data_IF_398749128007
#
_entry.id   IF_398749128007
#
_cell.length_a   1.000
_cell.length_b   1.000
_cell.length_c   1.000
_cell.angle_alpha   90.00
_cell.angle_beta   90.00
_cell.angle_gamma   90.00
#
_symmetry.space_group_name_H-M   'P 1'
#
loop_
_entity.id
_entity.type
_entity.pdbx_description
1 polymer ?
#
# COMPACT_ATOMS: atom_id res chain seq x y z
N UNK A 1 20.50 2.02 3.41
CA UNK A 1 18.97 1.77 3.00
C UNK A 1 18.34 2.90 3.66
N UNK A 2 17.17 3.87 3.04
CA UNK A 2 16.23 5.17 3.46
C UNK A 2 14.99 4.30 3.65
N UNK A 3 14.35 4.85 4.76
CA UNK A 3 12.77 4.46 4.62
C UNK A 3 11.91 3.96 3.41
N UNK A 4 12.03 5.21 2.65
CA UNK A 4 11.32 4.85 1.13
C UNK A 4 12.19 3.11 0.18
N UNK A 5 13.25 3.42 0.18
CA UNK A 5 14.03 2.36 -0.20
C UNK A 5 13.16 0.83 0.05
N UNK A 6 13.80 0.80 1.59
CA UNK A 6 13.15 -0.27 2.05
C UNK A 6 11.44 -0.50 2.20
N UNK A 7 10.77 0.74 1.86
CA UNK A 7 9.66 0.48 1.76
C UNK A 7 8.71 -0.20 0.19
N UNK A 8 9.50 0.91 -0.73
CA UNK A 8 9.42 0.04 -2.01
C UNK A 8 9.97 -1.36 -2.60
N UNK A 9 11.32 -2.34 -2.03
CA UNK A 9 11.60 -3.64 -1.85
C UNK A 9 10.79 -4.22 -0.99
N UNK A 10 10.33 -3.71 0.16
CA UNK A 10 9.83 -4.84 0.73
C UNK A 10 8.02 -5.13 0.02
N UNK A 11 7.46 -3.43 -0.09
CA UNK A 11 5.68 -4.11 -0.40
C UNK A 11 5.55 -5.36 -1.78
N UNK A 12 6.88 -4.75 -2.96
CA UNK A 12 6.77 -5.90 -3.75
C UNK A 12 6.68 -7.51 -3.62
N UNK A 13 6.90 -7.89 -2.11
CA UNK A 13 6.77 -9.39 -2.39
C UNK A 13 5.39 -9.62 -1.37
N UNK A 14 4.76 -8.56 -1.39
CA UNK A 14 3.67 -8.83 -0.30
C UNK A 14 2.47 -8.14 -1.12
N UNK A 15 1.40 -8.59 -1.69
CA UNK A 15 0.05 -8.11 -2.26
C UNK A 15 -0.95 -7.37 -1.44
N UNK A 16 -0.59 -8.12 -0.50
CA UNK A 16 -1.68 -7.31 0.79
C UNK A 16 -1.52 -6.10 0.96
N UNK A 17 -0.10 -5.04 0.54
CA UNK A 17 0.20 -4.15 0.93
C UNK A 17 -0.49 -2.84 -0.21
N UNK A 18 -0.59 -3.58 -1.27
CA UNK A 18 -0.88 -2.69 -2.39
C UNK A 18 -2.37 -1.82 -1.91
N UNK A 19 -3.19 -2.38 -0.98
CA UNK A 19 -4.66 -1.29 -0.78
C UNK A 19 -3.78 -0.42 0.09
N UNK A 20 -2.64 -0.30 0.66
CA UNK A 20 -2.42 0.29 1.44
C UNK A 20 -1.37 1.47 1.24
N UNK A 21 -1.67 3.11 0.97
CA UNK A 21 -1.07 4.59 0.88
C UNK A 21 -0.01 4.23 1.14
N UNK A 22 1.64 5.01 0.73
CA UNK A 22 2.81 4.83 0.63
C UNK A 22 3.09 4.90 2.05
N UNK A 23 2.10 6.36 2.83
CA UNK A 23 2.79 7.11 4.01
C UNK A 23 1.95 5.32 4.93
N UNK A 24 1.15 4.73 4.77
CA UNK A 24 1.04 3.03 5.84
C UNK A 24 1.64 2.21 5.58
N UNK A 25 2.49 2.12 3.99
CA UNK A 25 3.24 0.90 3.82
C UNK A 25 4.69 1.46 4.55
N UNK A 26 4.61 2.49 4.64
CA UNK A 26 6.08 3.35 5.70
C UNK A 26 5.96 2.79 6.73
N UNK A 27 4.59 3.02 7.31
CA UNK A 27 4.48 2.54 8.97
C UNK A 27 4.15 1.15 9.40
N UNK A 28 3.90 0.28 7.90
CA UNK A 28 4.16 -1.12 8.29
C UNK A 28 5.44 -1.80 8.17
N UNK A 29 6.12 -1.20 7.40
CA UNK A 29 8.00 -1.49 7.05
C UNK A 29 8.66 -1.04 8.22
N UNK A 30 8.35 0.00 8.92
CA UNK A 30 8.95 0.61 9.94
C UNK A 30 8.77 -0.18 11.27
N UNK A 31 7.60 -0.84 11.38
CA UNK A 31 7.54 -1.28 12.55
C UNK A 31 7.85 -2.63 12.59
N UNK A 32 8.04 -3.52 10.91
CA UNK A 32 8.53 -4.74 11.21
C UNK A 32 9.72 -4.61 11.16
N UNK A 33 10.68 -3.50 10.83
CA UNK A 33 12.07 -3.34 10.93
C UNK A 33 12.12 -3.16 12.14
N UNK A 34 11.90 -2.62 13.29
CA UNK A 34 11.64 -2.46 14.40
C UNK A 34 11.62 -3.84 15.16
N UNK A 35 10.59 -4.44 15.00
CA UNK A 35 10.28 -5.75 15.36
C UNK A 35 11.65 -7.39 14.97
N UNK A 36 12.02 -6.77 13.83
CA UNK A 36 12.79 -7.77 13.24
C UNK A 36 14.03 -7.41 14.17
N UNK A 37 14.78 -5.97 14.09
CA UNK A 37 15.82 -5.70 15.07
C UNK A 37 16.02 -6.03 16.15
N UNK A 38 14.63 -5.81 17.01
CA UNK A 38 14.82 -6.48 18.33
C UNK A 38 14.77 -8.13 18.76
N UNK A 39 14.30 -8.79 17.77
CA UNK A 39 14.73 -10.35 17.38
C UNK A 39 15.60 -10.71 16.92
N UNK A 40 16.49 -10.22 16.17
CA UNK A 40 17.79 -10.71 15.81
C UNK A 40 18.69 -10.00 16.85
N UNK A 41 18.35 -9.02 17.86
CA UNK A 41 19.21 -8.82 18.71
C UNK A 41 19.31 -9.88 20.51
N UNK A 42 18.04 -10.16 20.12
CA UNK A 42 17.45 -11.10 21.47
C UNK A 42 18.19 -12.62 20.90
N UNK A 43 17.95 -13.17 19.55
CA UNK A 43 18.87 -13.94 19.43
C UNK A 43 20.23 -14.31 19.61
N UNK A 44 20.79 -13.07 18.83
CA UNK A 44 22.44 -12.91 18.87
C UNK A 44 22.84 -13.18 20.43
N UNK A 45 22.13 -12.36 21.41
CA UNK A 45 22.66 -12.44 22.78
C UNK A 45 22.49 -14.27 23.47
N UNK A 46 21.21 -14.75 23.06
CA UNK A 46 20.93 -16.45 23.54
C UNK A 46 21.96 -17.22 23.00
N UNK A 47 22.64 -16.72 21.51
CA UNK A 47 23.51 -17.60 21.02
C UNK A 47 24.62 -17.50 21.71
N UNK A 48 25.11 -16.12 22.26
CA UNK A 48 26.77 -15.94 22.85
C UNK A 48 26.38 -16.42 24.32
N UNK A 49 24.95 -16.07 24.35
CA UNK A 49 25.00 -16.96 26.16
C UNK A 49 25.06 -18.31 26.49
N UNK A 50 24.48 -19.06 25.01
CA UNK A 50 24.65 -20.39 25.02
C UNK A 50 26.29 -20.71 24.64
N UNK A 51 26.88 -20.34 23.62
CA UNK A 51 28.39 -20.07 23.77
C UNK A 51 29.20 -20.13 24.99
N UNK A 52 28.87 -18.77 25.71
CA UNK A 52 29.76 -18.82 27.58
C UNK A 52 29.51 -19.89 27.95
N UNK A 53 28.18 -20.67 28.20
CA UNK A 53 27.48 -21.44 29.28
C UNK A 53 28.78 -23.54 28.07
N UNK A 54 28.45 -22.98 27.41
CA UNK A 54 29.13 -24.16 26.60
C UNK A 54 30.73 -24.48 27.06
N UNK A 55 31.07 -22.66 27.07
CA UNK A 55 32.36 -23.16 27.37
C UNK A 55 32.66 -23.30 28.95
N UNK A 56 32.15 -23.40 29.78
CA UNK A 56 31.99 -23.22 31.39
C UNK A 56 31.53 -25.19 31.04
N UNK A 57 30.89 -25.91 30.02
CA UNK A 57 30.85 -27.39 30.45
C UNK A 57 31.45 -28.14 29.27
N UNK A 58 32.26 -27.85 28.28
CA UNK A 58 32.94 -28.16 27.13
C UNK A 58 34.50 -28.10 27.28
N UNK A 59 35.42 -28.47 27.83
CA UNK A 59 36.56 -27.92 27.70
C UNK A 59 37.44 -28.18 25.97
N UNK A 60 36.95 -28.75 25.28
CA UNK A 60 37.33 -28.70 24.11
C UNK A 60 36.80 -27.35 23.40
N UNK A 61 35.53 -26.74 23.76
CA UNK A 61 35.18 -25.12 23.49
C UNK A 61 36.09 -24.48 24.48
N UNK A 62 36.43 -24.25 25.08
CA UNK A 62 37.36 -23.56 26.03
C UNK A 62 38.45 -23.73 25.17
N UNK A 63 39.18 -24.56 24.99
CA UNK A 63 40.91 -25.14 24.36
C UNK A 63 40.77 -24.12 23.14
N UNK A 64 39.50 -24.37 22.67
CA UNK A 64 39.84 -23.81 20.67
C UNK A 64 39.22 -21.76 21.58
N UNK A 65 38.34 -21.74 22.02
CA UNK A 65 38.39 -20.36 22.50
C UNK A 65 39.83 -19.44 22.51
N UNK A 66 40.26 -20.26 23.67
CA UNK A 66 41.61 -19.58 24.37
C UNK A 66 42.73 -19.96 23.65
N UNK A 67 43.11 -20.87 22.31
CA UNK A 67 44.12 -20.99 21.35
C UNK A 67 43.81 -19.94 19.95
N UNK A 68 42.47 -20.01 20.21
CA UNK A 68 42.28 -18.65 19.13
C UNK A 68 42.50 -17.11 19.80
N UNK A 69 42.19 -16.96 20.92
CA UNK A 69 42.73 -15.79 21.66
C UNK A 69 44.30 -15.64 21.66
N UNK A 70 44.66 -16.39 22.00
CA UNK A 70 46.35 -16.68 22.03
C UNK A 70 47.14 -16.39 20.60
N UNK A 71 46.08 -16.74 19.86
CA UNK A 71 46.91 -16.23 18.19
C UNK A 71 46.70 -15.03 18.09
N UNK A 72 45.01 -14.69 18.07
CA UNK A 72 45.03 -13.30 17.52
C UNK A 72 46.25 -12.13 18.61
N UNK A 73 46.48 -12.57 20.34
CA UNK A 73 47.26 -11.92 20.89
C UNK A 73 48.46 -12.08 20.20
N UNK A 74 49.12 -12.98 20.26
CA UNK A 74 50.31 -12.95 18.98
C UNK A 74 50.60 -12.21 17.78
N UNK A 75 49.76 -12.08 17.39
CA UNK A 75 49.71 -11.59 16.14
C UNK A 75 49.40 -10.17 16.16
N UNK A 76 48.70 -9.45 17.34
CA UNK A 76 48.84 -8.24 17.45
C UNK A 76 49.66 -7.81 18.07
N UNK A 77 50.37 -8.37 18.70
CA UNK A 77 51.84 -7.84 19.33
C UNK A 77 52.93 -7.75 18.63
N UNK A 78 52.94 -8.49 17.87
CA UNK A 78 53.92 -8.41 16.46
C UNK A 78 53.62 -7.64 15.58
N UNK A 79 52.36 -6.90 15.18
CA UNK A 79 51.66 -5.45 14.70
C UNK A 79 52.42 -4.56 15.03
N UNK A 80 52.55 -4.35 16.42
CA UNK A 80 53.28 -3.06 17.07
C UNK A 80 55.11 -3.13 16.57
N UNK A 81 55.37 -4.05 16.24
CA UNK A 81 57.31 -4.20 15.71
C UNK A 81 57.11 -4.35 14.46
N UNK A 82 56.13 -4.41 12.98
CA UNK A 82 56.76 -4.21 11.75
C UNK A 82 55.28 -3.22 11.12
N UNK A 83 55.69 -1.51 11.04
CA UNK A 83 55.02 -0.87 10.67
C UNK A 83 55.25 -1.20 8.95
N UNK A 84 54.54 -1.70 8.34
CA UNK A 84 54.57 -2.08 7.11
C UNK A 84 54.33 -3.39 6.54
N UNK A 85 54.00 -4.67 7.33
CA UNK A 85 53.42 -5.72 6.43
C UNK A 85 51.55 -5.86 7.08
N UNK A 86 50.73 -5.91 6.07
CA UNK A 86 49.42 -6.10 5.92
C UNK A 86 49.30 -6.74 6.43
N UNK A 87 50.13 -8.31 6.53
CA UNK A 87 49.16 -9.90 6.54
C UNK A 87 49.14 -10.21 8.04
N UNK A 88 49.24 -9.51 8.77
CA UNK A 88 49.06 -10.01 10.36
C UNK A 88 47.85 -9.97 10.92
N UNK A 89 46.92 -8.88 10.30
CA UNK A 89 45.84 -8.78 10.49
C UNK A 89 44.38 -9.40 9.44
N UNK A 90 44.67 -10.07 8.48
CA UNK A 90 43.72 -10.48 7.91
C UNK A 90 44.20 -12.06 8.62
N UNK A 91 45.09 -12.72 8.78
CA UNK A 91 45.30 -14.22 9.60
C UNK A 91 44.50 -13.99 10.46
N UNK A 92 44.68 -13.24 11.69
CA UNK A 92 43.87 -13.04 12.54
C UNK A 92 42.21 -12.53 12.66
N UNK A 93 41.25 -12.42 11.55
CA UNK A 93 40.30 -12.07 11.43
C UNK A 93 39.96 -13.36 10.48
N UNK A 94 40.35 -14.20 9.65
CA UNK A 94 40.19 -15.25 9.41
C UNK A 94 39.81 -16.61 10.22
N UNK A 95 40.40 -16.80 11.54
CA UNK A 95 40.39 -17.23 12.65
C UNK A 95 38.96 -17.06 13.36
N UNK A 96 38.41 -15.77 12.98
CA UNK A 96 37.64 -15.57 14.05
C UNK A 96 36.16 -15.33 13.23
N UNK A 97 36.30 -15.79 12.18
CA UNK A 97 35.16 -16.28 10.75
C UNK A 97 34.21 -17.27 11.57
N UNK A 98 34.58 -18.77 11.77
CA UNK A 98 33.71 -19.67 12.25
C UNK A 98 33.07 -19.11 13.32
N UNK A 99 33.19 -18.45 14.43
CA UNK A 99 32.62 -17.74 15.97
C UNK A 99 31.67 -16.84 15.14
N UNK A 100 31.96 -16.04 14.36
CA UNK A 100 31.59 -15.09 13.96
C UNK A 100 30.12 -15.16 12.57
N UNK A 101 30.37 -16.68 11.91
CA UNK A 101 29.22 -17.35 11.55
C UNK A 101 28.45 -18.18 11.86
N UNK A 102 29.16 -18.81 13.18
CA UNK A 102 27.72 -19.14 14.45
C UNK A 102 26.52 -18.66 14.63
N UNK A 103 27.44 -16.87 14.21
CA UNK A 103 26.43 -16.27 15.67
C UNK A 103 25.25 -15.63 14.39
N UNK A 104 26.00 -15.44 12.75
CA UNK A 104 25.85 -14.67 12.01
C UNK A 104 25.07 -15.33 11.17
N UNK A 105 25.04 -16.41 11.03
CA UNK A 105 24.23 -17.62 10.02
C UNK A 105 22.71 -17.87 10.12
N UNK A 106 22.60 -18.25 11.52
CA UNK A 106 21.26 -18.19 12.68
C UNK A 106 20.20 -16.99 12.29
N UNK A 107 20.93 -16.00 12.51
CA UNK A 107 20.29 -15.02 12.64
C UNK A 107 19.68 -14.35 11.23
N UNK A 108 20.83 -14.22 10.48
CA UNK A 108 20.47 -13.76 9.31
C UNK A 108 18.94 -15.34 8.51
N UNK A 109 19.30 -16.51 8.91
CA UNK A 109 18.45 -17.10 8.28
C UNK A 109 16.93 -16.69 9.03
N UNK A 110 17.08 -16.54 10.69
CA UNK A 110 15.73 -16.12 10.92
C UNK A 110 15.03 -15.01 10.78
N UNK A 111 16.18 -13.91 10.45
CA UNK A 111 15.48 -12.53 9.85
C UNK A 111 14.57 -13.28 8.33
N UNK A 112 15.44 -13.67 7.54
CA UNK A 112 14.57 -14.02 6.24
C UNK A 112 13.44 -15.16 6.62
N UNK A 113 13.51 -15.77 7.34
CA UNK A 113 12.12 -16.95 7.41
C UNK A 113 10.96 -15.60 7.99
N UNK A 114 11.38 -14.94 9.48
CA UNK A 114 10.10 -14.16 9.82
C UNK A 114 9.96 -12.81 9.37
N UNK A 115 10.41 -12.11 7.97
CA UNK A 115 10.44 -10.91 7.82
C UNK A 115 8.89 -11.11 6.89
N UNK A 116 8.57 -12.05 6.15
CA UNK A 116 7.12 -12.29 5.34
C UNK A 116 6.54 -12.54 6.06
N UNK A 117 6.26 -13.15 6.82
CA UNK A 117 5.07 -13.20 8.15
C UNK A 117 4.69 -12.00 8.80
N UNK A 118 5.88 -11.11 9.28
CA UNK A 118 5.52 -10.25 9.81
C UNK A 118 4.99 -9.11 9.21
N UNK A 119 5.90 -8.91 7.78
CA UNK A 119 4.93 -7.92 7.30
C UNK A 119 3.46 -8.19 6.13
N UNK A 120 3.34 -9.73 7.06
CA UNK A 120 1.48 -9.90 6.13
C UNK A 120 0.15 -9.51 7.45
N UNK A 121 1.26 -10.36 8.33
CA UNK A 121 0.44 -9.91 9.99
C UNK A 121 0.20 -8.38 10.26
N UNK A 122 1.20 -7.48 10.19
CA UNK A 122 0.87 -5.74 10.39
C UNK A 122 0.21 -5.29 9.29
N UNK A 123 0.40 -5.77 8.17
CA UNK A 123 -0.44 -5.23 7.08
C UNK A 123 -1.97 -5.39 6.84
N UNK A 124 -2.21 -6.76 7.40
CA UNK A 124 -3.19 -7.10 7.83
C UNK A 124 -4.52 -6.49 9.05
N UNK A 125 -3.15 -6.35 9.81
CA UNK A 125 -3.84 -5.16 11.43
C UNK A 125 -4.18 -3.78 10.96
N UNK A 126 -3.65 -3.74 9.69
CA UNK A 126 -3.99 -2.22 9.42
C UNK A 126 -5.03 -2.37 8.76
N UNK A 127 -5.12 -3.09 7.41
CA UNK A 127 -6.24 -3.38 6.71
C UNK A 127 -7.29 -2.94 7.44
N UNK A 128 -7.82 -4.39 8.69
CA UNK A 128 -8.78 -4.51 9.51
C UNK A 128 -9.09 -3.93 10.43
N UNK A 129 -8.25 -2.53 10.81
CA UNK A 129 -8.67 -1.42 11.23
C UNK A 129 -9.03 -0.28 10.59
N UNK A 130 -8.78 -0.31 9.30
CA UNK A 130 -9.24 0.56 8.51
C UNK A 130 -10.58 0.21 7.49
N UNK A 131 -11.14 -1.56 8.06
CA UNK A 131 -12.72 -1.94 7.56
C UNK A 131 -13.14 -1.64 8.72
N UNK A 132 -12.70 -1.86 10.27
CA UNK A 132 -13.24 -1.61 11.52
C UNK A 132 -13.89 0.12 11.85
N UNK A 133 -12.79 0.51 10.83
CA UNK A 133 -13.47 2.05 11.09
C UNK A 133 -15.16 2.96 10.60
N UNK A 134 -15.67 3.30 10.92
CA UNK A 134 -16.77 3.80 10.20
C UNK A 134 -16.87 4.37 8.78
N UNK A 135 -17.30 4.03 7.77
CA UNK A 135 -17.39 5.01 6.56
C UNK A 135 -16.87 6.32 6.31
N UNK A 136 -15.97 6.43 5.91
CA UNK A 136 -15.03 8.07 5.32
C UNK A 136 -16.22 8.91 5.46
N UNK A 137 -16.82 10.22 5.91
CA UNK A 137 -17.40 11.43 5.51
C UNK A 137 -16.55 12.12 5.10
N UNK A 138 -15.26 11.92 4.52
CA UNK A 138 -14.48 12.71 3.96
C UNK A 138 -14.55 12.86 2.48
N UNK A 139 -14.23 13.92 1.68
CA UNK A 139 -14.23 13.79 0.36
C UNK A 139 -13.05 12.80 -0.04
N UNK A 140 -13.71 11.88 -0.91
CA UNK A 140 -12.58 10.93 -1.62
C UNK A 140 -12.46 11.18 -3.56
N UNK A 141 -10.99 10.55 -3.63
CA UNK A 141 -10.70 11.02 -5.09
C UNK A 141 -10.14 12.06 -5.55
N UNK A 142 -9.88 13.42 -4.54
CA UNK A 142 -9.85 14.51 -4.55
C UNK A 142 -8.93 15.06 -5.35
N UNK A 143 -7.67 13.78 -5.40
CA UNK A 143 -6.43 14.21 -5.94
C UNK A 143 -5.80 13.59 -7.47
N UNK A 144 -7.56 13.61 -7.81
CA UNK A 144 -7.31 12.59 -9.38
C UNK A 144 -8.09 13.25 -10.58
N UNK A 145 -7.30 13.64 -11.32
CA UNK A 145 -7.89 14.14 -12.70
C UNK A 145 -8.25 13.49 -13.65
N UNK A 146 -9.56 13.72 -14.32
CA UNK A 146 -9.73 12.20 -15.13
C UNK A 146 -11.03 12.65 -15.64
N UNK A 147 -10.54 12.91 -17.05
CA UNK A 147 -11.70 13.15 -17.57
C UNK A 147 -12.70 12.26 -18.36
N UNK A 148 -13.87 12.49 -18.45
CA UNK A 148 -14.89 11.16 -18.99
C UNK A 148 -14.93 11.24 -20.15
N UNK A 149 -15.58 9.92 -20.39
CA UNK A 149 -15.67 9.62 -22.12
C UNK A 149 -16.28 8.79 -22.62
N UNK A 150 -17.42 8.55 -24.01
CA UNK A 150 -17.98 7.49 -23.85
C UNK A 150 -17.29 6.04 -24.29
N UNK A 151 -16.26 6.12 -23.87
CA UNK A 151 -15.65 4.60 -24.27
C UNK A 151 -16.13 3.81 -22.52
N UNK A 152 -16.54 2.67 -22.39
CA UNK A 152 -16.82 1.70 -21.55
C UNK A 152 -15.17 1.10 -21.20
N UNK A 153 -14.72 0.59 -19.87
CA UNK A 153 -14.06 -0.23 -19.11
C UNK A 153 -14.59 -1.59 -18.75
N UNK A 154 -14.01 -2.47 -19.28
CA UNK A 154 -14.35 -3.97 -18.43
C UNK A 154 -14.09 -4.18 -17.29
N UNK A 155 -12.45 -3.95 -16.97
CA UNK A 155 -11.20 -4.19 -16.05
C UNK A 155 -10.86 -3.06 -15.74
N UNK A 156 -9.92 -3.31 -14.41
CA UNK A 156 -9.48 -2.21 -13.91
C UNK A 156 -8.28 -1.90 -14.30
N UNK A 157 -7.44 -2.66 -15.10
CA UNK A 157 -5.64 -2.72 -15.44
C UNK A 157 -6.10 -1.98 -16.73
N UNK A 158 -6.78 -1.76 -17.39
CA UNK A 158 -7.22 -0.89 -18.49
C UNK A 158 -7.49 0.55 -18.26
N UNK A 159 -8.12 0.32 -17.62
CA UNK A 159 -8.44 1.57 -17.48
C UNK A 159 -7.37 2.57 -15.69
N UNK A 160 -6.77 1.46 -15.15
CA UNK A 160 -5.70 2.20 -14.78
C UNK A 160 -4.52 2.79 -15.68
N UNK A 161 -4.12 2.10 -16.52
CA UNK A 161 -3.11 2.55 -17.70
C UNK A 161 -3.75 3.92 -18.19
N UNK A 162 -5.11 3.60 -18.94
CA UNK A 162 -5.55 5.01 -19.11
C UNK A 162 -5.75 6.20 -18.43
N UNK A 163 -5.65 6.09 -17.09
CA UNK A 163 -5.42 7.46 -16.21
C UNK A 163 -3.91 7.75 -15.55
N UNK A 164 -3.14 6.78 -15.58
CA UNK A 164 -1.56 6.78 -15.26
C UNK A 164 -1.01 7.84 -17.02
N UNK A 165 -1.50 7.34 -17.92
CA UNK A 165 -1.21 7.62 -18.65
C UNK A 165 -1.35 9.48 -19.38
N UNK A 166 -3.22 9.62 -18.77
CA UNK A 166 -4.09 10.73 -18.86
C UNK A 166 -2.87 11.97 -17.70
N UNK A 167 -1.97 11.27 -16.08
CA UNK A 167 -1.98 12.23 -15.59
C UNK A 167 -0.50 11.81 -15.59
N UNK A 168 0.35 12.16 -16.24
CA UNK A 168 1.73 11.36 -16.25
C UNK A 168 2.82 12.26 -14.84
N UNK A 169 2.51 13.25 -14.61
CA UNK A 169 3.26 14.33 -13.39
C UNK A 169 2.92 13.91 -12.14
N UNK A 170 1.53 13.46 -11.77
CA UNK A 170 0.59 13.00 -10.81
C UNK A 170 0.51 11.27 -10.45
N UNK A 171 1.31 10.73 -11.32
CA UNK A 171 1.39 9.24 -11.49
C UNK A 171 1.75 8.59 -9.68
N UNK A 172 2.76 8.95 -8.99
CA UNK A 172 3.24 8.67 -7.71
C UNK A 172 2.08 8.98 -6.99
N UNK A 173 0.83 9.74 -7.10
CA UNK A 173 -0.43 9.94 -6.20
C UNK A 173 -1.44 9.09 -6.58
N UNK A 174 -1.06 8.43 -7.56
CA UNK A 174 -2.12 7.06 -8.33
C UNK A 174 -2.01 6.25 -7.19
N UNK A 175 -3.47 5.71 -6.13
CA UNK A 175 -3.10 4.36 -5.98
C UNK A 175 -4.43 3.67 -6.35
N UNK A 176 -4.34 2.89 -7.04
CA UNK A 176 -5.56 2.16 -7.75
C UNK A 176 -6.18 1.29 -6.71
N UNK A 177 -5.38 1.04 -5.73
CA UNK A 177 -6.03 -0.50 -4.80
C UNK A 177 -6.38 0.33 -3.66
N UNK A 178 -5.87 1.51 -3.49
CA UNK A 178 -6.40 2.47 -2.21
C UNK A 178 -7.85 2.03 -1.44
N UNK A 179 -8.54 1.79 -0.74
CA UNK A 179 -9.49 2.10 -0.22
C UNK A 179 -9.95 3.18 -0.72
N UNK A 180 -11.43 3.44 -1.40
CA UNK A 180 -12.12 4.88 -1.33
C UNK A 180 -13.21 5.05 -0.54
N UNK A 181 -13.59 4.27 -0.47
CA UNK A 181 -14.63 4.29 0.43
C UNK A 181 -14.76 2.65 1.21
N UNK A 182 -15.30 2.65 2.34
CA UNK A 182 -14.78 1.28 3.02
C UNK A 182 -16.53 0.95 3.52
N UNK A 183 -17.48 0.49 2.74
CA UNK A 183 -18.41 0.19 2.71
C UNK A 183 -18.62 -1.19 1.16
N UNK A 184 -19.56 -1.85 1.69
CA UNK A 184 -20.06 -2.49 0.62
C UNK A 184 -21.15 -1.78 -0.13
N UNK A 185 -21.74 -1.14 0.22
CA UNK A 185 -22.46 -0.49 -1.14
C UNK A 185 -22.28 1.06 -1.17
N UNK A 186 -22.57 2.30 -1.98
CA UNK A 186 -22.45 3.32 -2.04
C UNK A 186 -23.60 4.18 -2.84
N UNK A 187 -24.00 4.78 -2.07
CA UNK A 187 -25.31 6.04 -3.37
C UNK A 187 -24.35 7.29 -4.19
N UNK A 188 -24.08 6.92 -5.14
CA UNK A 188 -23.10 7.83 -6.06
C UNK A 188 -24.49 8.87 -6.90
N UNK A 189 -24.65 10.14 -6.44
CA UNK A 189 -25.23 11.51 -6.83
C UNK A 189 -23.98 12.15 -8.64
N UNK A 190 -24.65 12.53 -9.48
CA UNK A 190 -23.90 13.15 -10.30
C UNK A 190 -24.88 13.50 -11.19
N UNK A 191 -24.57 14.82 -12.06
CA UNK A 191 -24.79 16.15 -12.44
C UNK A 191 -25.56 15.27 -14.36
N UNK A 192 -25.84 15.45 -15.32
CA UNK A 192 -26.01 14.61 -16.34
C UNK A 192 -26.86 16.13 -17.34
N UNK A 193 -26.52 15.30 -18.56
CA UNK A 193 -27.17 15.90 -19.71
C UNK A 193 -28.11 14.79 -20.26
N UNK A 194 -29.42 14.88 -20.42
CA UNK A 194 -29.83 13.75 -21.08
C UNK A 194 -30.96 13.91 -22.57
N UNK A 195 -31.28 13.11 -23.10
CA UNK A 195 -31.98 13.45 -24.24
C UNK A 195 -33.06 13.14 -23.67
N UNK A 196 -33.72 12.26 -22.60
CA UNK A 196 -35.23 11.84 -22.12
C UNK A 196 -34.31 10.49 -21.33
N UNK A 197 -35.60 9.59 -20.42
CA UNK A 197 -35.27 8.74 -19.38
C UNK A 197 -34.54 7.04 -20.08
N UNK A 198 -34.71 7.42 -21.49
CA UNK A 198 -34.04 6.21 -22.47
C UNK A 198 -32.62 6.09 -22.47
N UNK A 199 -31.91 7.32 -22.10
CA UNK A 199 -30.62 6.98 -21.54
C UNK A 199 -30.28 6.87 -20.53
N UNK A 200 -31.23 6.52 -19.52
CA UNK A 200 -31.15 6.20 -17.96
C UNK A 200 -30.95 4.33 -18.22
N UNK A 201 -29.78 3.99 -17.34
CA UNK A 201 -29.64 2.46 -16.87
C UNK A 201 -30.47 2.10 -15.99
N UNK A 202 -30.57 0.95 -16.02
CA UNK A 202 -31.20 0.05 -15.32
C UNK A 202 -31.22 0.18 -14.00
N UNK A 203 -29.88 0.59 -13.05
CA UNK A 203 -29.74 1.07 -12.22
C UNK A 203 -29.82 2.40 -11.89
N UNK A 204 -30.12 3.11 -12.66
CA UNK A 204 -29.79 4.57 -12.35
C UNK A 204 -31.62 5.07 -12.22
N UNK A 205 -31.82 6.77 -11.42
CA UNK A 205 -32.98 6.64 -11.08
C UNK A 205 -32.66 8.47 -11.10
N UNK A 206 -33.63 9.21 -11.56
CA UNK A 206 -33.48 10.43 -11.35
C UNK A 206 -34.08 11.19 -10.26
N UNK A 207 -33.41 12.03 -9.66
CA UNK A 207 -33.54 12.65 -8.46
C UNK A 207 -34.67 13.45 -8.16
N UNK A 208 -35.06 14.17 -8.84
CA UNK A 208 -36.07 15.30 -9.16
C UNK A 208 -37.12 15.18 -10.59
N UNK A 209 -37.89 14.15 -10.75
CA UNK A 209 -38.43 13.36 -12.30
C UNK A 209 -38.87 15.07 -12.97
N UNK A 210 -39.07 16.19 -12.37
CA UNK A 210 -40.07 17.48 -12.81
C UNK A 210 -38.36 18.15 -13.37
N UNK A 211 -37.20 17.66 -13.16
CA UNK A 211 -35.96 18.28 -14.09
C UNK A 211 -36.16 17.76 -15.57
N UNK A 212 -37.21 16.59 -15.88
CA UNK A 212 -37.83 16.23 -17.43
C UNK A 212 -38.76 17.02 -17.67
N UNK A 213 -39.51 18.09 -17.08
CA UNK A 213 -40.50 18.58 -18.12
C UNK A 213 -40.30 19.44 -19.14
N UNK A 214 -40.74 19.48 -20.39
CA UNK A 214 -40.27 19.78 -21.46
C UNK A 214 -39.52 21.57 -21.52
N UNK A 215 -40.64 22.32 -20.61
CA UNK A 215 -39.91 23.22 -20.40
C UNK A 215 -38.26 23.76 -19.64
N UNK A 216 -37.99 22.75 -19.42
CA UNK A 216 -36.73 22.39 -18.69
C UNK A 216 -35.94 22.49 -19.76
N UNK A 217 -36.28 21.71 -20.63
CA UNK A 217 -35.53 21.62 -21.95
C UNK A 217 -34.51 22.23 -22.29
N UNK A 218 -33.17 22.27 -22.73
CA UNK A 218 -32.33 23.60 -23.20
C UNK A 218 -31.27 22.74 -24.77
N UNK A 219 -31.35 23.25 -25.52
CA UNK A 219 -30.61 22.70 -26.81
C UNK A 219 -31.16 21.24 -26.71
N UNK A 220 -32.10 20.60 -26.79
CA UNK A 220 -32.77 19.38 -26.81
C UNK A 220 -32.34 18.23 -25.88
N UNK A 221 -31.75 18.42 -24.74
CA UNK A 221 -31.36 18.42 -23.20
C UNK A 221 -31.82 18.36 -22.17
N UNK A 222 -32.07 17.68 -21.42
CA UNK A 222 -32.40 18.12 -19.67
C UNK A 222 -31.02 17.91 -19.01
N UNK A 223 -30.63 19.08 -17.87
CA UNK A 223 -30.15 18.98 -17.30
C UNK A 223 -30.42 18.41 -15.68
N UNK A 224 -29.69 17.08 -15.28
CA UNK A 224 -30.65 16.94 -13.94
C UNK A 224 -29.92 15.51 -13.21
N UNK A 225 -30.06 15.88 -11.84
CA UNK A 225 -29.15 14.78 -11.08
C UNK A 225 -29.64 13.46 -11.03
N UNK A 226 -28.89 12.39 -11.32
CA UNK A 226 -29.04 10.80 -11.08
C UNK A 226 -28.39 10.12 -10.02
N UNK A 227 -29.03 9.75 -9.50
CA UNK A 227 -28.63 8.71 -8.45
C UNK A 227 -28.61 7.66 -9.03
N UNK A 228 -27.53 6.71 -8.69
CA UNK A 228 -27.35 5.25 -8.63
C UNK A 228 -26.37 4.55 -7.56
N UNK A 229 -26.93 2.81 -7.01
CA UNK A 229 -26.47 2.87 -6.21
C UNK A 229 -25.38 1.71 -6.68
N UNK A 230 -24.11 1.59 -6.42
CA UNK A 230 -23.06 0.35 -6.72
C UNK A 230 -22.89 -0.49 -5.49
N UNK A 231 -22.05 -1.59 -5.99
CA UNK A 231 -21.82 -2.31 -5.09
C UNK A 231 -20.55 -2.64 -5.16
N UNK A 232 -19.82 -3.01 -3.97
CA UNK A 232 -18.54 -3.29 -4.01
C UNK A 232 -18.22 -4.57 -4.64
N UNK A 233 -17.38 -4.97 -5.81
CA UNK A 233 -17.05 -6.80 -6.43
C UNK A 233 -16.44 -7.30 -5.44
N UNK A 234 -15.72 -6.90 -4.83
CA UNK A 234 -14.86 -7.74 -3.04
C UNK A 234 -15.84 -7.66 -2.27
N UNK A 235 -17.46 -7.54 -2.47
CA UNK A 235 -18.38 -6.87 -1.23
C UNK A 235 -17.82 -6.48 0.45
N UNK A 236 -16.86 -5.58 0.18
CA UNK A 236 -16.28 -5.21 1.30
C UNK A 236 -16.30 -4.03 1.49
N UNK A 237 -15.51 -3.26 0.43
CA UNK A 237 -15.20 -1.92 0.22
C UNK A 237 -14.69 -1.53 -1.10
N UNK A 238 -15.09 -0.42 -1.39
CA UNK A 238 -14.18 0.02 -3.04
C UNK A 238 -12.80 0.45 -2.75
N UNK A 239 -12.53 -0.11 -3.85
CA UNK A 239 -11.03 0.49 -4.36
C UNK A 239 -11.01 1.77 -4.91
N UNK A 240 -9.82 2.92 -5.30
CA UNK A 240 -10.22 4.10 -6.34
C UNK A 240 -10.20 3.90 -7.34
N UNK A 241 -10.07 2.24 -7.79
CA UNK A 241 -9.93 1.95 -9.45
C UNK A 241 -11.30 1.49 -9.78
N UNK A 242 -11.45 1.04 -8.79
CA UNK A 242 -12.61 0.23 -9.03
C UNK A 242 -14.19 0.99 -9.20
N UNK A 243 -14.07 2.29 -7.73
CA UNK A 243 -15.18 3.17 -7.52
C UNK A 243 -14.94 4.46 -8.99
N UNK A 244 -14.05 4.48 -9.18
CA UNK A 244 -13.92 5.34 -10.43
C UNK A 244 -14.11 5.17 -11.86
N UNK A 245 -13.83 4.08 -11.84
CA UNK A 245 -14.42 3.06 -13.00
C UNK A 245 -15.75 2.67 -13.74
N UNK A 246 -16.67 2.75 -12.32
CA UNK A 246 -17.71 2.05 -12.25
C UNK A 246 -18.75 3.74 -12.32
N UNK A 247 -18.08 5.05 -12.24
CA UNK A 247 -18.84 5.88 -12.35
C UNK A 247 -18.69 6.60 -13.67
N UNK A 248 -17.57 6.45 -14.12
CA UNK A 248 -17.18 6.66 -15.30
C UNK A 248 -18.13 5.76 -16.91
N UNK A 249 -18.02 4.72 -16.50
CA UNK A 249 -18.90 3.76 -17.20
C UNK A 249 -20.18 4.21 -17.29
N UNK A 250 -20.67 4.84 -15.70
CA UNK A 250 -22.08 5.12 -15.50
C UNK A 250 -22.28 6.42 -16.09
N UNK A 251 -21.56 7.30 -16.83
CA UNK A 251 -21.39 9.06 -17.15
C UNK A 251 -21.54 8.95 -18.97
N UNK A 252 -20.67 7.32 -19.26
CA UNK A 252 -20.42 7.05 -20.54
C UNK A 252 -21.29 7.09 -21.86
N UNK A 253 -22.36 7.38 -21.75
CA UNK A 253 -24.03 7.30 -22.62
C UNK A 253 -24.50 9.08 -21.90
N UNK A 254 -23.62 9.68 -21.61
CA UNK A 254 -24.50 11.15 -21.08
C UNK A 254 -23.68 12.28 -20.87
N UNK A 255 -22.10 11.85 -21.23
CA UNK A 255 -21.40 13.40 -21.56
C UNK A 255 -21.69 14.18 -23.07
N UNK A 256 -21.76 15.47 -22.48
CA UNK A 256 -21.61 16.41 -23.18
C UNK A 256 -20.27 17.12 -23.44
N UNK A 257 -20.45 17.40 -24.35
CA UNK A 257 -18.86 18.40 -24.67
C UNK A 257 -18.48 19.34 -23.92
N UNK A 258 -17.54 19.15 -23.02
CA UNK A 258 -17.15 20.46 -22.24
C UNK A 258 -17.64 20.23 -20.57
N UNK A 259 -18.41 19.31 -20.24
CA UNK A 259 -18.50 18.90 -18.62
C UNK A 259 -17.75 17.53 -18.48
N UNK A 260 -16.61 17.57 -18.63
CA UNK A 260 -16.11 16.01 -18.87
C UNK A 260 -14.55 15.76 -17.63
N UNK A 261 -14.34 16.71 -17.46
CA UNK A 261 -13.36 16.75 -15.74
C UNK A 261 -13.97 16.12 -14.99
N UNK A 262 -13.18 14.85 -13.94
CA UNK A 262 -13.53 14.40 -12.82
C UNK A 262 -12.69 15.27 -11.78
N UNK A 263 -13.27 16.04 -10.86
CA UNK A 263 -12.25 16.49 -9.63
C UNK A 263 -12.70 15.97 -8.41
N UNK A 264 -13.25 15.10 -7.91
CA UNK A 264 -13.68 14.16 -6.89
C UNK A 264 -15.14 14.07 -6.65
N UNK A 265 -15.22 13.33 -5.11
CA UNK A 265 -16.56 13.07 -4.99
C UNK A 265 -16.76 14.03 -3.65
N UNK A 266 -18.04 14.21 -3.57
CA UNK A 266 -17.99 15.09 -2.18
C UNK A 266 -18.85 14.16 -1.38
N UNK A 267 -18.53 14.00 -0.20
CA UNK A 267 -19.99 13.75 0.90
C UNK A 267 -20.42 14.06 1.76
N UNK A 268 -21.83 13.57 0.83
CA UNK A 268 -23.27 14.45 1.27
C UNK A 268 -24.06 14.54 2.64
N UNK A 269 -24.10 12.59 2.64
CA UNK A 269 -24.55 12.66 3.78
C UNK A 269 -25.37 10.91 3.77
N UNK A 270 -25.25 10.71 4.92
CA UNK A 270 -25.62 9.08 4.90
C UNK A 270 -27.50 8.58 4.89
N UNK A 271 -27.61 8.09 4.24
CA UNK A 271 -28.76 7.32 3.96
C UNK A 271 -29.26 6.45 4.25
N UNK A 272 -30.11 5.60 5.59
CA UNK A 272 -29.92 4.09 5.88
C UNK A 272 -28.64 3.57 6.05
N UNK A 273 -27.83 4.48 6.35
CA UNK A 273 -26.60 3.77 6.57
C UNK A 273 -25.69 3.80 5.55
N UNK A 274 -26.42 4.15 3.96
CA UNK A 274 -25.51 3.90 2.49
C UNK A 274 -24.75 5.33 2.55
N UNK A 275 -23.88 5.52 2.53
CA UNK A 275 -23.13 7.11 2.32
C UNK A 275 -23.84 7.31 0.96
N UNK A 276 -23.46 8.56 0.78
CA UNK A 276 -23.64 9.47 -0.49
C UNK A 276 -22.69 10.45 -0.70
N UNK A 277 -22.17 10.10 -2.18
CA UNK A 277 -21.21 11.27 -2.71
C UNK A 277 -21.94 12.12 -3.73
N UNK A 278 -22.00 13.21 -4.16
CA UNK A 278 -21.99 13.48 -5.19
C UNK A 278 -20.39 14.08 -5.97
N UNK A 279 -20.81 13.55 -7.33
CA UNK A 279 -19.45 13.94 -8.05
C UNK A 279 -19.21 15.18 -8.69
N UNK A 280 -18.15 15.41 -8.44
CA UNK A 280 -17.94 16.77 -8.72
C UNK A 280 -17.09 16.89 -10.10
N UNK A 281 -17.63 17.53 -10.99
CA UNK A 281 -17.26 17.24 -12.57
C UNK A 281 -16.75 19.41 -12.65
N UNK A 282 -15.82 19.25 -13.28
CA UNK A 282 -15.09 20.76 -13.92
C UNK A 282 -15.31 21.13 -15.35
N UNK A 283 -15.32 22.32 -15.28
CA UNK A 283 -15.02 22.43 -16.43
C UNK A 283 -13.78 22.48 -17.61
#
# INVERSE_FOLDING_TARGET
MTIHERTTKWSKDISEMDVLSLAEKEVVCNTVAKQLFVICVTMATLILIAIIVGMFESPWLLEYMTNTADIVNQNSRTVHFQVGQSGGTMASLSRMIPVLATMLIPTIGVFFMIKKPLLKRETRKLVEKKLAAAPSTDDVLTSVYWAFSNQEYVGDDAFTKDIIDYMPDNKDNWNPNGIAVNTRKVCIVYEAFITGSEQLRSNEQIVDITDLDEENRIDGVFQTDIKVEFSADNRRYFTNVELLRKIHNQLANKIVEGMDSFEGLEYVETVDGLPVYRVIIGD
#
